data_IF_183878033645
#
_entry.id   IF_183878033645
#
_cell.length_a   1.000
_cell.length_b   1.000
_cell.length_c   1.000
_cell.angle_alpha   90.00
_cell.angle_beta   90.00
_cell.angle_gamma   90.00
#
_symmetry.space_group_name_H-M   'P 1'
#
loop_
_entity.id
_entity.type
_entity.pdbx_description
1 polymer ?
#
# COMPACT_ATOMS: atom_id res chain seq x y z
N UNK A 1 -16.62 6.84 -7.63
CA UNK A 1 -15.05 7.56 -7.64
C UNK A 1 -13.85 6.78 -7.03
N UNK A 2 -12.70 6.67 -8.06
CA UNK A 2 -11.70 5.66 -7.77
C UNK A 2 -10.96 6.53 -6.68
N UNK A 3 -10.02 5.64 -5.67
CA UNK A 3 -9.05 5.82 -4.71
C UNK A 3 -8.11 4.45 -4.52
N UNK A 4 -6.97 4.96 -4.55
CA UNK A 4 -5.82 4.11 -3.97
C UNK A 4 -5.60 4.21 -2.74
N UNK A 5 -5.68 3.11 -2.29
CA UNK A 5 -4.86 3.16 -0.95
C UNK A 5 -3.81 2.63 -0.92
N UNK A 6 -3.05 3.29 -0.26
CA UNK A 6 -1.31 3.19 -0.39
C UNK A 6 -0.94 2.85 1.20
N UNK A 7 -0.20 1.45 0.71
CA UNK A 7 0.38 0.32 2.33
C UNK A 7 1.58 1.15 2.71
N UNK A 8 1.98 2.52 3.21
CA UNK A 8 3.33 2.94 4.05
C UNK A 8 3.69 2.44 5.17
N UNK A 9 4.79 1.25 5.43
CA UNK A 9 5.16 0.22 6.25
C UNK A 9 6.52 0.49 6.52
N UNK A 10 6.74 0.62 8.22
CA UNK A 10 7.75 1.30 8.81
C UNK A 10 8.91 -0.21 8.42
N UNK A 11 10.24 -0.18 7.94
CA UNK A 11 10.97 -1.22 7.70
C UNK A 11 10.79 -2.15 8.94
N UNK A 12 10.48 -2.10 10.23
CA UNK A 12 10.33 -3.45 11.38
C UNK A 12 9.13 -4.22 11.38
N UNK A 13 8.12 -3.49 10.63
CA UNK A 13 6.90 -4.35 10.57
C UNK A 13 7.14 -5.81 9.83
N UNK A 14 8.52 -5.79 8.78
CA UNK A 14 8.61 -6.96 7.76
C UNK A 14 9.40 -7.97 9.09
N UNK A 15 9.78 -7.39 9.87
CA UNK A 15 10.43 -8.59 11.13
C UNK A 15 9.01 -9.21 12.03
N UNK A 16 8.51 -8.41 12.35
CA UNK A 16 6.72 -8.99 12.68
C UNK A 16 6.18 -9.90 11.91
N UNK A 17 6.34 -9.93 10.67
CA UNK A 17 5.78 -10.79 9.33
C UNK A 17 6.72 -12.66 9.21
N UNK A 18 7.97 -11.75 9.89
CA UNK A 18 9.09 -13.43 9.94
C UNK A 18 8.51 -14.22 11.54
N UNK A 19 8.04 -13.20 12.39
CA UNK A 19 7.32 -14.27 13.37
C UNK A 19 6.52 -14.86 13.28
N UNK A 20 6.38 -16.32 13.66
CA UNK A 20 5.55 -17.15 12.81
C UNK A 20 3.92 -17.24 13.66
N UNK A 21 4.00 -16.66 14.88
CA UNK A 21 2.33 -16.23 15.70
C UNK A 21 2.36 -14.69 15.45
N UNK A 22 2.85 -14.14 15.13
CA UNK A 22 2.67 -12.76 14.89
C UNK A 22 2.37 -12.44 13.65
N UNK A 23 3.38 -12.96 12.48
CA UNK A 23 2.88 -13.23 11.01
C UNK A 23 1.41 -13.95 10.73
N UNK A 24 0.87 -15.07 11.62
CA UNK A 24 -0.52 -15.63 11.44
C UNK A 24 -0.83 -14.41 11.74
N UNK A 25 -1.44 -13.91 13.03
CA UNK A 25 -2.50 -13.16 13.52
C UNK A 25 -2.70 -11.77 12.34
N UNK A 26 -1.38 -11.04 11.76
CA UNK A 26 -1.28 -10.26 10.62
C UNK A 26 -1.97 -10.81 9.73
N UNK A 27 -1.12 -12.11 9.34
CA UNK A 27 -2.10 -12.32 7.93
C UNK A 27 -3.71 -12.81 7.31
N UNK A 28 -4.54 -13.12 8.43
CA UNK A 28 -5.78 -13.19 9.17
C UNK A 28 -6.49 -11.89 9.20
N UNK A 29 -5.55 -10.79 9.90
CA UNK A 29 -6.21 -9.38 9.74
C UNK A 29 -6.55 -9.18 8.30
N UNK A 30 -5.06 -9.01 7.39
CA UNK A 30 -5.42 -8.86 6.06
C UNK A 30 -6.55 -9.71 5.18
N UNK A 31 -6.58 -10.96 5.67
CA UNK A 31 -7.55 -11.45 4.96
C UNK A 31 -8.88 -11.13 5.22
N UNK A 32 -9.09 -10.81 6.44
CA UNK A 32 -10.54 -10.26 6.51
C UNK A 32 -10.73 -8.74 5.64
N UNK A 33 -9.76 -8.24 6.26
CA UNK A 33 -10.08 -6.69 5.31
C UNK A 33 -10.59 -6.87 4.10
N UNK A 34 -9.43 -7.77 3.21
CA UNK A 34 -9.09 -7.61 1.72
C UNK A 34 -11.33 -8.64 1.29
N UNK A 35 -11.25 -9.39 2.52
CA UNK A 35 -12.49 -10.04 2.04
C UNK A 35 -13.57 -9.33 2.58
N UNK A 36 -13.42 -8.38 3.05
CA UNK A 36 -14.56 -7.32 3.61
C UNK A 36 -14.28 -6.22 2.49
N UNK A 37 -13.37 -5.87 2.09
CA UNK A 37 -13.67 -4.92 0.58
C UNK A 37 -14.18 -5.67 -0.29
N UNK A 38 -13.82 -6.88 -0.62
CA UNK A 38 -14.32 -7.81 -1.54
C UNK A 38 -15.51 -8.03 -1.78
N UNK A 39 -16.22 -8.64 -0.36
CA UNK A 39 -17.79 -8.58 0.01
C UNK A 39 -18.52 -7.21 -0.29
N UNK A 40 -18.30 -6.11 -0.46
CA UNK A 40 -18.65 -4.66 -0.09
C UNK A 40 -18.76 -4.29 -1.68
N UNK A 41 -17.74 -5.11 -2.18
CA UNK A 41 -18.03 -4.52 -4.39
C UNK A 41 -17.61 -3.65 -4.10
N UNK A 42 -16.60 -3.11 -3.64
CA UNK A 42 -15.78 -1.49 -3.54
C UNK A 42 -14.55 -2.14 -4.09
N UNK A 43 -13.72 -3.13 -4.11
CA UNK A 43 -12.42 -3.20 -4.81
C UNK A 43 -12.65 -3.68 -6.19
N UNK A 44 -11.46 -2.90 -6.93
CA UNK A 44 -11.44 -2.46 -8.08
C UNK A 44 -9.88 -3.44 -8.63
N UNK A 45 -8.82 -3.14 -7.58
CA UNK A 45 -7.30 -3.94 -7.97
C UNK A 45 -6.79 -3.90 -6.71
N UNK A 46 -5.96 -4.63 -6.09
CA UNK A 46 -4.89 -4.66 -4.79
C UNK A 46 -3.54 -5.79 -5.44
N UNK A 47 -2.80 -5.02 -4.85
CA UNK A 47 -1.32 -6.27 -5.03
C UNK A 47 -0.58 -6.03 -3.90
N UNK A 48 0.08 -6.96 -2.90
CA UNK A 48 1.17 -7.00 -2.17
C UNK A 48 2.44 -6.90 -2.81
N UNK A 49 3.12 -5.74 -2.08
CA UNK A 49 4.50 -5.96 -2.92
C UNK A 49 5.83 -6.66 -1.98
N UNK A 50 6.80 -6.10 -2.74
CA UNK A 50 8.34 -6.99 -1.99
C UNK A 50 8.92 -5.62 -1.81
N UNK A 51 9.02 -4.68 -1.31
CA UNK A 51 9.59 -3.11 -1.17
C UNK A 51 10.97 -3.66 -1.24
N UNK A 52 11.20 -4.81 -0.04
CA UNK A 52 12.87 -5.41 0.29
C UNK A 52 13.48 -5.81 -1.19
N UNK A 53 13.19 -5.95 -1.79
CA UNK A 53 13.04 -6.76 -3.45
C UNK A 53 13.16 -5.43 -4.49
N UNK A 54 13.17 -4.17 -3.87
CA UNK A 54 12.59 -3.02 -5.05
C UNK A 54 14.54 -2.72 -5.75
N UNK A 55 14.44 -1.58 -6.81
CA UNK A 55 15.54 -1.40 -7.05
C UNK A 55 15.11 0.03 -7.47
N UNK A 56 16.11 1.10 -7.33
CA UNK A 56 15.32 2.39 -7.34
C UNK A 56 16.40 3.21 -8.79
N UNK A 57 16.09 4.26 -9.60
CA UNK A 57 16.58 4.55 -10.35
C UNK A 57 16.46 6.21 -10.07
N UNK A 58 17.15 7.26 -10.26
CA UNK A 58 17.29 8.84 -10.61
C UNK A 58 18.11 9.23 -11.54
N UNK A 59 17.39 9.77 -12.61
CA UNK A 59 18.19 10.86 -13.37
C UNK A 59 17.96 12.30 -13.11
N UNK A 60 19.34 12.52 -13.36
CA UNK A 60 19.94 14.04 -13.32
C UNK A 60 21.05 14.34 -13.77
N UNK A 61 20.83 15.87 -14.73
CA UNK A 61 21.94 15.98 -15.67
C UNK A 61 22.17 15.16 -16.84
N UNK A 62 21.32 14.63 -17.34
CA UNK A 62 21.28 12.98 -18.26
C UNK A 62 21.96 12.05 -17.94
N UNK A 63 22.53 12.00 -16.83
CA UNK A 63 23.00 10.47 -16.06
C UNK A 63 22.28 9.70 -15.35
N UNK A 64 21.98 8.48 -15.68
CA UNK A 64 21.34 7.60 -14.77
C UNK A 64 21.96 7.18 -13.68
N UNK A 65 21.59 7.14 -12.13
CA UNK A 65 22.31 7.01 -11.25
C UNK A 65 21.16 5.88 -10.09
N UNK A 66 21.28 4.49 -10.70
CA UNK A 66 20.78 3.69 -10.25
C UNK A 66 21.26 2.79 -9.02
N UNK A 67 20.64 2.21 -8.19
CA UNK A 67 20.81 1.60 -7.09
C UNK A 67 19.91 0.42 -6.43
N UNK A 68 20.15 -0.86 -6.49
CA UNK A 68 19.33 -1.64 -5.01
C UNK A 68 18.70 -1.34 -4.26
N UNK A 69 17.87 -2.00 -3.47
CA UNK A 69 16.76 -1.66 -2.66
C UNK A 69 15.74 -0.48 -3.11
N UNK A 70 15.16 0.45 -2.03
CA UNK A 70 14.01 1.29 -1.84
C UNK A 70 14.87 2.50 -1.91
N UNK A 71 14.16 3.63 -2.32
CA UNK A 71 14.71 4.81 -2.00
C UNK A 71 15.46 5.18 -1.10
N UNK A 72 16.84 6.11 -0.92
CA UNK A 72 17.47 5.94 0.48
C UNK A 72 16.78 6.82 1.26
N UNK A 73 15.84 7.80 0.67
CA UNK A 73 15.32 8.77 1.63
C UNK A 73 13.95 8.39 1.79
N UNK A 74 13.92 7.07 1.91
CA UNK A 74 12.46 6.49 2.03
C UNK A 74 12.21 6.43 3.83
N UNK A 75 11.56 6.75 4.26
CA UNK A 75 11.28 6.64 5.96
C UNK A 75 10.18 5.41 6.28
N UNK A 76 9.59 5.39 5.31
CA UNK A 76 8.97 3.74 5.05
C UNK A 76 8.38 3.04 3.64
N UNK A 77 8.22 1.86 3.89
CA UNK A 77 8.31 0.74 2.57
C UNK A 77 6.76 0.87 2.05
N UNK A 78 6.53 0.94 0.57
CA UNK A 78 5.88 0.72 -0.30
C UNK A 78 5.41 -0.96 -0.44
N UNK A 79 4.46 -0.80 0.75
CA UNK A 79 4.15 -2.34 1.03
C UNK A 79 3.13 -2.96 -0.22
N UNK A 80 2.70 -2.35 -0.27
CA UNK A 80 1.12 -2.62 -1.26
C UNK A 80 0.09 -1.24 -1.34
N UNK A 81 -0.73 -2.00 -2.03
CA UNK A 81 -1.96 -0.92 -2.37
C UNK A 81 -3.30 -1.99 -2.97
N UNK A 82 -4.29 -0.66 -2.46
CA UNK A 82 -5.67 -1.56 -3.35
C UNK A 82 -6.01 -0.50 -4.27
N UNK A 83 -7.07 -0.69 -5.16
CA UNK A 83 -7.82 0.78 -5.32
C UNK A 83 -9.58 0.57 -5.22
N UNK A 84 -9.83 1.06 -4.59
CA UNK A 84 -11.57 0.79 -4.38
C UNK A 84 -12.03 1.96 -5.45
N UNK A 85 -13.45 1.75 -5.67
CA UNK A 85 -14.42 2.56 -5.83
C UNK A 85 -15.56 2.92 -4.98
N UNK A 86 -15.88 4.11 -4.20
CA UNK A 86 -16.44 4.89 -3.59
C UNK A 86 -16.96 6.26 -3.71
N UNK A 87 -18.44 6.49 -3.42
CA UNK A 87 -18.92 7.37 -3.88
C UNK A 87 -18.35 8.91 -3.48
N UNK A 88 -17.41 8.91 -1.91
CA UNK A 88 -16.80 9.75 -1.23
C UNK A 88 -15.22 9.71 -0.82
N UNK A 89 -15.00 10.70 -0.41
CA UNK A 89 -13.51 10.24 0.29
C UNK A 89 -13.58 10.03 1.81
N UNK A 90 -14.52 10.67 2.19
CA UNK A 90 -14.93 10.16 4.02
C UNK A 90 -15.19 8.64 3.82
N UNK A 91 -15.71 8.00 2.86
CA UNK A 91 -15.67 6.40 2.76
C UNK A 91 -14.70 6.29 2.25
N UNK A 92 -13.78 6.26 1.83
CA UNK A 92 -12.57 5.96 1.19
C UNK A 92 -11.80 6.16 2.75
N UNK A 93 -11.88 6.63 3.36
CA UNK A 93 -10.80 7.24 4.38
C UNK A 93 -11.48 6.33 5.49
N UNK A 94 -12.65 6.10 5.66
CA UNK A 94 -13.14 4.99 6.51
C UNK A 94 -13.00 3.46 6.05
N UNK A 95 -12.60 3.44 5.00
CA UNK A 95 -11.89 2.04 4.60
C UNK A 95 -10.68 1.91 5.12
N UNK A 96 -9.91 3.08 4.69
CA UNK A 96 -8.28 3.26 5.19
C UNK A 96 -8.22 3.06 6.52
N UNK A 97 -9.18 3.46 7.56
CA UNK A 97 -9.22 3.09 9.20
C UNK A 97 -9.07 1.56 9.70
N UNK A 98 -10.57 1.06 8.70
CA UNK A 98 -10.14 -0.56 8.79
C UNK A 98 -9.05 -1.15 8.00
N UNK A 99 -8.05 -0.42 7.66
CA UNK A 99 -7.02 -1.66 7.23
C UNK A 99 -5.72 -2.10 8.42
N UNK A 100 -5.37 -3.21 8.28
CA UNK A 100 -4.54 -3.53 9.09
C UNK A 100 -3.10 -2.57 9.31
N UNK A 101 -3.32 -1.85 8.28
CA UNK A 101 -1.64 -1.39 7.84
C UNK A 101 -1.55 0.03 9.00
N UNK A 102 -3.20 0.15 9.12
CA UNK A 102 -3.10 1.77 9.73
C UNK A 102 -3.19 1.62 11.01
N UNK A 103 -2.79 0.91 11.72
CA UNK A 103 -2.16 0.36 13.10
C UNK A 103 -0.73 0.20 13.34
N UNK A 104 0.03 0.35 12.56
CA UNK A 104 1.12 -0.61 12.40
C UNK A 104 2.19 0.19 11.44
N UNK A 105 1.44 1.18 10.78
CA UNK A 105 2.03 2.34 9.67
C UNK A 105 0.88 3.51 9.74
N UNK A 106 0.38 3.43 7.70
CA UNK A 106 -0.07 4.46 7.27
C UNK A 106 -0.72 4.09 6.30
N UNK A 107 -2.52 4.33 5.93
CA UNK A 107 -3.24 3.99 4.61
C UNK A 107 -3.56 5.23 4.31
N UNK A 108 -2.26 5.36 3.58
CA UNK A 108 -2.81 7.04 2.83
C UNK A 108 -3.66 6.63 1.03
N UNK A 109 -4.73 7.73 1.62
CA UNK A 109 -5.87 7.91 0.68
C UNK A 109 -5.40 8.75 -0.65
N UNK A 110 -5.33 8.69 -2.12
CA UNK A 110 -5.13 9.39 -2.80
C UNK A 110 -6.76 9.06 -3.91
N UNK A 111 -7.02 10.21 -4.36
CA UNK A 111 -7.95 10.23 -5.45
C UNK A 111 -7.13 9.84 -7.12
N UNK A 112 -7.96 8.71 -7.33
CA UNK A 112 -7.46 8.91 -8.53
C UNK A 112 -7.88 9.63 -10.16
N UNK A 113 -7.06 10.48 -10.52
CA UNK A 113 -7.16 11.08 -11.32
C UNK A 113 -7.35 10.66 -12.83
N UNK A 114 -8.76 10.86 -13.75
CA UNK A 114 -8.61 10.31 -14.88
C UNK A 114 -7.52 11.14 -16.14
N UNK A 115 -6.78 10.05 -16.51
CA UNK A 115 -5.67 11.02 -17.30
C UNK A 115 -6.58 11.31 -18.90
N UNK A 116 -6.37 12.08 -19.48
CA UNK A 116 -7.01 12.63 -20.66
C UNK A 116 -5.32 12.48 -21.48
N UNK A 117 -6.10 11.03 -22.26
CA UNK A 117 -4.92 10.58 -23.16
C UNK A 117 -5.13 11.07 -24.58
N UNK A 118 -4.88 12.28 -25.29
CA UNK A 118 -5.03 12.74 -26.45
C UNK A 118 -4.70 11.65 -27.71
#
# INVERSE_FOLDING_TARGET
MEFVLAFQQPPNVYETYADLLKGQQVSLAWKQYMGALAAAGVMRAGRQLDPRNASTVRVRDGQRQGQDGPSPDAHALFGGFVVINVETQAEALHWAELNPNSSAGYTEVIPVLTIIHA
#
